data_IF_614293451078
#
_entry.id   IF_614293451078
#
_cell.length_a   1.000
_cell.length_b   1.000
_cell.length_c   1.000
_cell.angle_alpha   90.00
_cell.angle_beta   90.00
_cell.angle_gamma   90.00
#
_symmetry.space_group_name_H-M   'P 1'
#
loop_
_entity.id
_entity.type
_entity.pdbx_description
1 polymer ?
#
# COMPACT_ATOMS: atom_id res chain seq x y z
N UNK A 1 -24.38 16.17 -0.28
CA UNK A 1 -22.84 17.36 0.47
C UNK A 1 -21.97 16.06 0.95
N UNK A 2 -21.29 15.68 0.78
CA UNK A 2 -19.78 15.80 0.46
C UNK A 2 -19.24 14.81 -0.08
N UNK A 3 -19.09 14.51 -1.28
CA UNK A 3 -18.44 12.97 -1.64
C UNK A 3 -17.15 13.66 -2.37
N UNK A 4 -17.02 14.75 -2.97
CA UNK A 4 -16.01 15.76 -3.49
C UNK A 4 -14.20 15.52 -2.62
N UNK A 5 -14.77 15.82 -1.34
CA UNK A 5 -13.68 15.82 -0.27
C UNK A 5 -12.84 14.70 -0.19
N UNK A 6 -14.04 13.59 -0.40
CA UNK A 6 -13.25 12.25 -0.21
C UNK A 6 -12.86 11.86 -0.90
N UNK A 7 -13.07 11.66 -2.08
CA UNK A 7 -12.10 11.55 -3.57
C UNK A 7 -10.66 12.63 -3.50
N UNK A 8 -10.88 13.37 -3.08
CA UNK A 8 -9.32 14.43 -3.42
C UNK A 8 -8.44 14.39 -2.26
N UNK A 9 -9.13 13.96 -0.60
CA UNK A 9 -8.51 12.93 0.16
C UNK A 9 -7.58 11.93 0.31
N UNK A 10 -8.23 10.58 -0.55
CA UNK A 10 -7.58 9.54 -1.08
C UNK A 10 -6.80 9.47 -2.33
N UNK A 11 -6.85 10.51 -3.24
CA UNK A 11 -6.11 10.90 -4.23
C UNK A 11 -5.05 11.10 -3.49
N UNK A 12 -4.64 12.50 -2.65
CA UNK A 12 -3.77 12.59 -2.02
C UNK A 12 -2.84 12.07 -1.27
N UNK A 13 -3.46 11.57 -0.14
CA UNK A 13 -2.72 9.93 0.83
C UNK A 13 -2.43 8.78 -0.83
N UNK A 14 -2.97 8.42 -1.64
CA UNK A 14 -1.81 7.82 -2.78
C UNK A 14 -0.87 8.67 -3.58
N UNK A 15 -0.77 9.72 -3.73
CA UNK A 15 0.16 10.16 -4.20
C UNK A 15 1.18 10.35 -3.16
N UNK A 16 0.73 10.60 -1.95
CA UNK A 16 2.06 10.93 -0.79
C UNK A 16 2.44 8.96 -0.75
N UNK A 17 1.87 8.09 -0.52
CA UNK A 17 2.30 7.02 -0.69
C UNK A 17 2.91 6.45 -1.74
N UNK A 18 2.94 6.61 -3.20
CA UNK A 18 3.70 6.88 -4.20
C UNK A 18 5.09 7.27 -3.84
N UNK A 19 4.86 8.61 -3.69
CA UNK A 19 6.18 9.34 -3.38
C UNK A 19 7.17 9.01 -2.31
N UNK A 20 6.73 7.87 -1.30
CA UNK A 20 7.32 7.44 -0.01
C UNK A 20 8.14 6.29 -0.43
N UNK A 21 9.21 6.41 0.12
CA UNK A 21 10.29 5.05 -0.81
C UNK A 21 9.79 3.90 0.08
N UNK A 22 10.03 3.02 -0.78
CA UNK A 22 9.37 1.54 -0.28
C UNK A 22 9.83 0.81 1.13
N UNK A 23 11.53 1.52 1.40
CA UNK A 23 12.41 1.26 2.74
C UNK A 23 11.74 2.14 3.89
N UNK A 24 11.45 3.07 3.76
CA UNK A 24 10.60 3.80 4.67
C UNK A 24 9.20 3.07 4.66
N UNK A 25 8.77 2.87 4.08
CA UNK A 25 7.42 2.17 4.49
C UNK A 25 7.00 0.92 4.56
N UNK A 26 8.55 -0.01 4.79
CA UNK A 26 8.36 -1.63 4.93
C UNK A 26 8.83 -1.01 6.75
N UNK A 27 9.56 -0.02 6.75
CA UNK A 27 10.58 0.74 8.26
C UNK A 27 9.29 0.65 9.30
N UNK A 28 8.58 1.63 8.51
CA UNK A 28 6.93 1.97 9.27
C UNK A 28 5.86 0.56 9.41
N UNK A 29 6.23 -0.18 8.95
CA UNK A 29 5.24 -1.70 8.90
C UNK A 29 6.12 -2.13 10.57
N UNK A 30 7.10 -2.63 10.06
CA UNK A 30 8.17 -3.36 11.00
C UNK A 30 7.91 -2.29 12.53
N UNK A 31 7.91 -1.43 12.29
CA UNK A 31 8.06 -0.47 14.00
C UNK A 31 6.24 -1.11 14.23
N UNK A 32 5.57 -0.72 13.74
CA UNK A 32 3.92 -1.31 13.93
C UNK A 32 4.11 -2.70 14.51
N UNK A 33 4.49 -3.65 13.63
CA UNK A 33 4.44 -5.29 14.21
C UNK A 33 5.08 -5.10 15.58
N UNK A 34 6.63 -4.38 15.84
CA UNK A 34 6.99 -4.69 16.70
C UNK A 34 6.13 -3.87 18.33
N UNK A 35 5.88 -2.71 18.01
CA UNK A 35 5.01 -2.22 18.69
C UNK A 35 3.77 -3.13 19.35
N UNK A 36 3.19 -3.67 18.44
CA UNK A 36 1.99 -4.39 18.99
C UNK A 36 2.31 -5.48 19.56
N UNK A 37 3.25 -6.25 19.16
CA UNK A 37 3.62 -7.56 19.70
C UNK A 37 4.58 -7.35 21.15
N UNK A 38 5.16 -6.01 21.28
CA UNK A 38 5.55 -5.25 22.84
C UNK A 38 4.16 -5.05 23.81
N UNK A 39 3.19 -4.74 23.15
CA UNK A 39 2.23 -5.06 23.93
C UNK A 39 1.97 -6.30 24.55
N UNK A 40 2.04 -7.33 23.83
CA UNK A 40 1.81 -8.54 24.35
C UNK A 40 2.71 -9.11 25.33
N UNK A 41 3.95 -9.11 24.27
CA UNK A 41 5.41 -9.61 25.53
C UNK A 41 6.79 -8.39 25.13
N UNK A 42 6.84 -7.97 26.25
CA UNK A 42 7.44 -6.71 26.61
C UNK A 42 9.03 -6.62 26.16
N UNK A 43 9.12 -7.85 26.20
CA UNK A 43 10.45 -8.39 25.72
C UNK A 43 11.17 -9.15 23.86
N UNK A 44 9.48 -8.75 23.38
CA UNK A 44 9.40 -9.35 21.77
C UNK A 44 10.58 -8.05 21.03
N UNK A 45 11.44 -8.58 20.44
CA UNK A 45 12.32 -8.36 19.00
C UNK A 45 12.02 -8.68 18.38
N UNK A 46 11.40 -8.31 16.79
CA UNK A 46 11.48 -8.22 15.42
C UNK A 46 12.98 -8.88 14.83
N UNK A 47 13.79 -8.44 15.28
CA UNK A 47 15.32 -8.56 14.93
C UNK A 47 15.68 -10.46 15.23
N UNK A 48 15.01 -10.39 16.39
CA UNK A 48 15.48 -11.79 17.07
C UNK A 48 14.44 -12.84 16.23
N UNK A 49 13.78 -12.50 15.92
CA UNK A 49 12.80 -13.72 15.21
C UNK A 49 13.01 -13.67 13.48
N UNK A 50 13.15 -15.34 13.38
CA UNK A 50 13.54 -15.85 11.79
C UNK A 50 11.54 -15.47 11.15
N UNK A 51 11.84 -14.92 10.94
CA UNK A 51 10.20 -14.11 10.32
C UNK A 51 10.10 -14.19 9.06
N UNK A 52 9.55 -14.63 8.15
CA UNK A 52 9.20 -14.76 6.98
C UNK A 52 7.97 -14.30 6.45
N UNK A 53 7.68 -13.21 6.04
CA UNK A 53 6.38 -12.47 5.79
C UNK A 53 6.33 -12.94 4.39
N UNK A 54 5.55 -13.85 3.73
CA UNK A 54 5.38 -14.07 2.28
C UNK A 54 3.64 -13.54 2.42
N UNK A 55 3.32 -12.29 1.27
CA UNK A 55 2.76 -11.59 0.49
C UNK A 55 2.03 -12.86 -0.37
N UNK A 56 0.73 -12.56 -0.89
CA UNK A 56 0.21 -13.42 -2.40
C UNK A 56 -0.95 -13.01 -2.31
N UNK A 57 -0.89 -12.33 -2.86
CA UNK A 57 -2.85 -11.59 -3.36
C UNK A 57 -2.97 -10.89 -4.78
N UNK A 58 -4.22 -10.31 -4.43
CA UNK A 58 -3.85 -9.75 -6.46
C UNK A 58 -4.62 -8.30 -5.24
N UNK A 59 -3.62 -7.29 -5.68
CA UNK A 59 -4.23 -5.42 -5.71
C UNK A 59 -4.90 -5.44 -7.14
N UNK A 60 -5.86 -4.66 -6.76
CA UNK A 60 -7.04 -4.19 -7.57
C UNK A 60 -7.20 -3.08 -7.45
N UNK A 61 -6.09 -1.90 -8.25
CA UNK A 61 -6.29 -0.58 -8.17
C UNK A 61 -7.02 0.23 -9.00
N UNK A 62 -7.91 1.23 -9.06
CA UNK A 62 -8.54 2.31 -10.43
C UNK A 62 -7.75 2.59 -10.66
N UNK A 63 -7.98 2.99 -12.52
CA UNK A 63 -6.85 3.89 -13.15
C UNK A 63 -6.57 5.25 -12.79
N UNK A 64 -5.47 5.41 -12.04
CA UNK A 64 -5.04 7.01 -12.15
C UNK A 64 -5.36 7.73 -13.25
N UNK A 65 -6.36 9.01 -13.03
CA UNK A 65 -6.49 9.51 -14.30
C UNK A 65 -6.38 9.21 -15.81
N UNK A 66 -5.92 7.76 -15.91
CA UNK A 66 -6.35 6.90 -17.29
C UNK A 66 -7.51 6.99 -17.81
N UNK A 67 -9.14 7.42 -16.75
CA UNK A 67 -10.33 7.38 -17.02
C UNK A 67 -10.90 8.33 -17.29
N UNK A 68 -10.34 9.57 -17.19
CA UNK A 68 -10.82 10.57 -17.39
C UNK A 68 -11.21 11.34 -18.36
N UNK A 69 -12.29 12.24 -18.79
CA UNK A 69 -12.63 12.53 -19.89
C UNK A 69 -11.74 13.68 -20.90
N UNK A 70 -10.48 13.82 -20.32
CA UNK A 70 -9.27 14.21 -21.18
C UNK A 70 -8.48 13.77 -22.29
N UNK A 71 -8.32 12.13 -21.72
CA UNK A 71 -7.78 11.31 -21.98
C UNK A 71 -8.22 10.73 -23.64
N UNK A 72 -7.14 10.88 -24.57
CA UNK A 72 -7.50 10.53 -25.45
C UNK A 72 -8.34 8.74 -25.39
N UNK A 73 -9.57 8.66 -26.33
CA UNK A 73 -10.41 7.14 -26.22
C UNK A 73 -9.36 6.14 -26.26
N UNK A 74 -8.64 6.29 -27.11
CA UNK A 74 -7.73 5.22 -27.46
C UNK A 74 -6.63 4.63 -26.12
N UNK A 75 -6.15 4.97 -25.31
CA UNK A 75 -5.33 5.22 -24.59
C UNK A 75 -6.30 5.24 -22.97
N UNK A 76 -7.75 5.68 -23.01
CA UNK A 76 -8.57 5.43 -22.09
C UNK A 76 -8.77 4.57 -21.22
N UNK A 77 -8.85 4.37 -20.36
CA UNK A 77 -8.87 3.08 -19.45
C UNK A 77 -9.96 2.83 -17.88
N UNK A 78 -11.17 2.22 -18.83
CA UNK A 78 -12.27 1.94 -17.71
C UNK A 78 -11.84 0.87 -16.74
N UNK A 79 -12.00 0.41 -15.29
CA UNK A 79 -12.76 -0.50 -14.63
C UNK A 79 -11.35 -0.31 -13.74
N UNK A 80 -10.42 -1.34 -13.33
CA UNK A 80 -9.72 -1.47 -12.60
C UNK A 80 -8.52 -2.12 -12.81
N UNK A 81 -7.23 -2.31 -12.66
CA UNK A 81 -5.99 -2.31 -12.99
C UNK A 81 -5.80 -3.41 -11.33
N UNK A 82 -5.25 -4.68 -12.36
CA UNK A 82 -5.16 -6.03 -10.96
C UNK A 82 -3.61 -6.16 -11.51
N UNK A 83 -3.07 -6.61 -9.84
CA UNK A 83 -1.63 -6.40 -9.83
C UNK A 83 -1.46 -7.85 -8.91
N UNK A 84 -0.48 -9.26 -9.19
CA UNK A 84 -0.47 -10.44 -8.85
C UNK A 84 0.73 -9.67 -7.67
N UNK A 85 0.13 -9.53 -6.32
CA UNK A 85 1.49 -9.27 -5.45
C UNK A 85 2.35 -11.24 -5.04
N UNK A 86 3.29 -11.31 -5.27
CA UNK A 86 3.72 -12.34 -4.70
C UNK A 86 5.55 -11.62 -4.49
N UNK A 87 5.22 -11.14 -2.83
CA UNK A 87 6.48 -10.94 -2.44
C UNK A 87 6.53 -11.68 -0.81
N UNK A 88 8.18 -12.08 -1.11
CA UNK A 88 8.30 -13.11 0.13
C UNK A 88 9.52 -12.50 0.95
N UNK A 89 9.75 -11.78 2.13
CA UNK A 89 10.82 -11.01 2.67
C UNK A 89 10.57 -12.30 4.17
N UNK A 90 12.26 -12.51 4.03
CA UNK A 90 12.84 -12.94 5.17
C UNK A 90 13.50 -11.70 6.22
N UNK A 91 13.35 -12.18 7.39
CA UNK A 91 13.99 -10.89 8.30
C UNK A 91 14.98 -11.87 9.08
#
# INVERSE_FOLDING_TARGET
MNSSLNTVYIDYLRVFLLLQSKDETLGKIKDIIQLNMKKEDSKFELENQYTLINVTGNASIKYLFFNLEFMDPKVRKTGRYTIPIKQSIAF
#
